data_IF_284630530270
#
_entry.id   IF_284630530270
#
_cell.length_a   1.000
_cell.length_b   1.000
_cell.length_c   1.000
_cell.angle_alpha   90.00
_cell.angle_beta   90.00
_cell.angle_gamma   90.00
#
_symmetry.space_group_name_H-M   'P 1'
#
loop_
_entity.id
_entity.type
_entity.pdbx_description
1 polymer ?
#
# COMPACT_ATOMS: atom_id res chain seq x y z
N UNK A 1 6.46 -11.54 -7.49
CA UNK A 1 6.78 -10.08 -7.82
C UNK A 1 8.37 -9.48 -8.58
N UNK A 2 7.90 -8.54 -9.37
CA UNK A 2 9.27 -8.15 -10.10
C UNK A 2 9.61 -6.69 -10.05
N UNK A 3 10.44 -6.33 -10.98
CA UNK A 3 11.15 -5.25 -10.17
C UNK A 3 10.20 -4.44 -12.14
N UNK A 4 10.20 -3.16 -11.86
CA UNK A 4 9.17 -2.70 -12.75
C UNK A 4 7.64 -2.49 -13.05
N UNK A 5 7.32 -3.85 -11.96
CA UNK A 5 5.26 -3.93 -11.83
C UNK A 5 5.22 -2.99 -11.20
N UNK A 6 4.00 -3.17 -11.54
CA UNK A 6 2.63 -2.09 -10.89
C UNK A 6 2.23 -3.29 -9.61
N UNK A 7 1.97 -2.07 -8.83
CA UNK A 7 1.32 -2.95 -7.60
C UNK A 7 0.31 -2.04 -6.85
N UNK A 8 -0.58 -2.07 -6.26
CA UNK A 8 -1.74 -1.83 -5.38
C UNK A 8 -1.60 -2.06 -4.07
N UNK A 9 -1.32 -0.88 -3.14
CA UNK A 9 -1.07 -1.44 -1.25
C UNK A 9 -2.22 -1.71 -0.79
N UNK A 10 -2.38 -3.20 0.04
CA UNK A 10 -3.83 -3.66 0.17
C UNK A 10 -3.86 -3.06 1.51
N UNK A 11 -2.67 -3.13 2.11
CA UNK A 11 -2.57 -2.87 4.00
C UNK A 11 -1.64 -1.81 3.98
N UNK A 12 -1.99 -0.76 4.75
CA UNK A 12 -1.36 0.36 4.82
C UNK A 12 -1.06 0.49 6.84
N UNK A 13 -1.93 -0.46 7.24
CA UNK A 13 -1.74 -0.71 8.76
C UNK A 13 0.20 -0.56 9.27
N UNK A 14 0.71 0.53 9.56
CA UNK A 14 1.69 0.47 10.00
C UNK A 14 1.91 0.84 12.12
N UNK A 15 2.50 0.27 12.69
CA UNK A 15 2.96 0.31 14.29
C UNK A 15 3.20 1.51 14.40
N UNK A 16 3.40 2.21 15.20
CA UNK A 16 3.33 3.53 15.54
C UNK A 16 5.22 3.42 15.35
N UNK A 17 5.93 2.39 15.65
CA UNK A 17 7.73 2.72 15.59
C UNK A 17 7.78 2.42 14.51
N UNK A 18 6.84 2.15 13.46
CA UNK A 18 7.62 1.99 11.59
C UNK A 18 7.18 3.16 11.53
N UNK A 19 5.78 4.14 12.11
CA UNK A 19 5.47 5.59 11.43
C UNK A 19 6.73 6.53 11.94
N UNK A 20 7.12 6.07 13.07
CA UNK A 20 8.37 7.27 13.34
C UNK A 20 9.54 7.46 12.85
N UNK A 21 9.67 5.78 11.92
CA UNK A 21 11.21 5.67 11.40
C UNK A 21 11.02 6.06 9.82
N UNK A 22 9.95 5.18 9.27
CA UNK A 22 9.38 5.88 7.69
C UNK A 22 9.44 7.60 7.53
N UNK A 23 9.81 7.96 6.64
CA UNK A 23 9.52 9.25 5.75
C UNK A 23 8.43 9.04 5.25
N UNK A 24 8.30 8.41 4.70
CA UNK A 24 7.10 7.88 3.70
C UNK A 24 6.28 6.76 3.93
N UNK A 25 4.97 6.37 4.14
CA UNK A 25 4.16 4.91 4.21
C UNK A 25 3.76 4.99 2.79
N UNK A 26 3.22 3.68 2.31
CA UNK A 26 2.10 3.44 1.26
C UNK A 26 0.87 3.40 1.93
N UNK A 27 -0.03 4.16 1.03
CA UNK A 27 -1.46 4.16 1.42
C UNK A 27 -2.46 3.21 0.88
N UNK A 28 -3.26 2.61 1.27
CA UNK A 28 -4.49 1.80 1.06
C UNK A 28 -4.92 1.92 -0.05
N UNK A 29 -5.21 1.25 -1.70
CA UNK A 29 -5.94 1.51 -2.68
C UNK A 29 -4.76 2.76 -3.35
N UNK A 30 -3.39 2.70 -3.46
CA UNK A 30 -3.03 3.82 -4.18
C UNK A 30 -1.41 2.66 -4.58
N UNK A 31 -1.54 3.33 -5.93
CA UNK A 31 -0.78 2.04 -7.40
C UNK A 31 0.90 3.12 -6.78
N UNK A 32 1.36 1.69 -6.84
CA UNK A 32 3.21 1.82 -6.91
C UNK A 32 3.90 0.96 -8.20
N UNK A 33 5.24 1.72 -8.41
CA UNK A 33 5.86 0.66 -9.26
C UNK A 33 7.07 0.02 -8.30
N UNK A 34 7.26 -1.07 -8.53
CA UNK A 34 8.99 -1.89 -7.92
C UNK A 34 9.91 -1.26 -8.08
N UNK A 35 10.55 -0.61 -7.55
CA UNK A 35 12.19 -0.28 -8.13
C UNK A 35 13.03 -1.45 -7.94
N UNK A 36 12.83 -2.25 -6.30
CA UNK A 36 13.18 -3.05 -6.58
C UNK A 36 12.84 -4.21 -5.64
N UNK A 37 13.12 -5.61 -5.75
CA UNK A 37 12.93 -6.48 -4.46
C UNK A 37 14.30 -7.18 -4.05
N UNK A 38 13.81 -7.26 -2.84
CA UNK A 38 15.21 -7.98 -2.41
C UNK A 38 14.75 -9.44 -0.93
N UNK A 39 15.31 -9.76 -0.42
CA UNK A 39 15.39 -10.63 0.48
C UNK A 39 15.04 -10.22 1.75
N UNK A 40 14.15 -10.05 2.33
CA UNK A 40 13.83 -9.23 3.88
C UNK A 40 14.78 -10.68 4.84
N UNK A 41 15.25 -9.82 5.31
CA UNK A 41 16.49 -9.56 6.75
C UNK A 41 16.16 -10.29 7.74
N UNK A 42 14.63 -10.85 7.90
CA UNK A 42 14.59 -11.83 9.44
C UNK A 42 15.01 -13.11 9.95
N UNK A 43 15.72 -13.04 9.15
CA UNK A 43 17.08 -14.56 9.42
C UNK A 43 18.57 -14.42 9.08
N UNK A 44 19.12 -13.72 9.43
CA UNK A 44 20.08 -13.45 9.70
C UNK A 44 20.72 -13.51 11.19
N UNK A 45 19.74 -13.51 12.09
CA UNK A 45 20.23 -13.35 13.37
C UNK A 45 19.59 -14.59 14.11
N UNK A 46 18.46 -15.15 13.35
CA UNK A 46 17.84 -16.76 14.29
C UNK A 46 17.61 -18.10 13.70
N UNK A 47 17.98 -18.51 12.84
CA UNK A 47 17.54 -19.42 11.56
C UNK A 47 16.31 -19.95 11.70
N UNK A 48 14.84 -18.93 11.41
CA UNK A 48 13.96 -19.55 11.16
C UNK A 48 13.46 -19.29 9.76
N UNK A 49 12.68 -19.85 9.58
CA UNK A 49 12.62 -20.81 8.12
C UNK A 49 11.56 -19.60 7.00
N UNK A 50 11.74 -18.18 7.58
CA UNK A 50 10.84 -17.41 6.91
C UNK A 50 11.86 -16.50 6.52
N UNK A 51 11.85 -16.15 4.50
CA UNK A 51 12.57 -15.25 4.44
C UNK A 51 11.64 -14.48 3.74
N UNK A 52 11.20 -13.60 4.12
CA UNK A 52 10.02 -12.41 3.38
C UNK A 52 10.78 -11.81 2.56
N UNK A 53 9.81 -11.37 1.37
CA UNK A 53 10.49 -10.52 0.44
C UNK A 53 9.89 -9.02 0.72
N UNK A 54 11.21 -8.01 0.65
CA UNK A 54 11.29 -6.62 0.72
C UNK A 54 11.09 -6.03 -0.60
N UNK A 55 9.71 -4.90 -0.88
CA UNK A 55 10.21 -4.04 -1.86
C UNK A 55 10.93 -2.77 -1.67
N UNK A 56 11.52 -2.15 -2.84
CA UNK A 56 11.23 -0.59 -2.80
C UNK A 56 10.68 -0.48 -4.21
N UNK A 57 10.12 1.05 -3.87
CA UNK A 57 9.35 1.49 -4.78
C UNK A 57 9.40 3.00 -4.85
N UNK A 58 9.55 3.07 -6.70
CA UNK A 58 9.90 4.40 -7.22
C UNK A 58 9.27 5.26 -6.59
N UNK A 59 8.12 5.73 -6.24
CA UNK A 59 7.15 6.84 -5.70
C UNK A 59 7.64 7.14 -4.47
N UNK A 60 8.24 5.98 -3.67
CA UNK A 60 8.35 5.96 -2.08
C UNK A 60 9.62 5.80 -1.75
N UNK A 61 10.45 6.97 -1.73
CA UNK A 61 11.96 6.91 -0.81
C UNK A 61 12.01 7.43 0.20
N UNK A 62 12.58 6.85 0.71
CA UNK A 62 12.93 6.61 2.67
C UNK A 62 14.43 6.60 2.51
N UNK A 63 14.35 7.05 3.86
CA UNK A 63 15.83 7.86 4.24
C UNK A 63 17.12 6.01 4.59
N UNK A 64 18.06 5.94 4.33
CA UNK A 64 18.71 4.59 5.07
C UNK A 64 18.55 4.37 6.21
N UNK A 65 18.10 3.41 6.63
CA UNK A 65 17.86 2.89 8.19
C UNK A 65 18.93 2.83 9.25
N UNK A 66 19.09 3.94 9.98
CA UNK A 66 19.72 4.64 10.78
C UNK A 66 20.44 3.69 12.12
N UNK A 67 19.36 2.11 12.07
CA UNK A 67 20.19 1.31 13.19
C UNK A 67 20.75 0.26 12.38
N UNK A 68 21.51 0.41 11.01
CA UNK A 68 22.15 -0.37 10.64
C UNK A 68 23.21 -0.07 9.53
N UNK A 69 24.81 -0.67 9.20
CA UNK A 69 25.54 0.05 8.87
C UNK A 69 25.91 -0.31 8.13
N UNK A 70 24.89 -0.97 7.10
CA UNK A 70 25.15 -0.65 5.82
C UNK A 70 24.01 -0.03 4.53
N UNK A 71 23.43 1.17 5.68
CA UNK A 71 22.88 2.29 5.14
C UNK A 71 21.96 1.51 3.97
N UNK A 72 21.13 0.81 4.15
CA UNK A 72 20.10 0.17 3.16
C UNK A 72 18.82 1.19 3.42
N UNK A 73 18.19 0.99 2.73
CA UNK A 73 16.92 1.68 2.54
C UNK A 73 15.87 0.64 3.27
N UNK A 74 15.07 1.36 4.03
CA UNK A 74 13.90 0.67 4.32
C UNK A 74 12.78 0.39 3.64
N UNK A 75 12.37 -0.84 3.28
CA UNK A 75 11.42 -1.06 2.42
C UNK A 75 10.78 -1.83 2.75
N UNK A 76 9.52 -2.51 1.91
CA UNK A 76 7.99 -2.77 2.44
C UNK A 76 8.01 -4.34 2.66
N UNK A 77 7.20 -4.71 3.11
CA UNK A 77 6.53 -6.20 2.52
C UNK A 77 6.02 -6.09 1.56
N UNK A 78 6.52 -7.59 0.47
CA UNK A 78 5.44 -7.99 -0.62
C UNK A 78 4.01 -8.16 -0.21
N UNK A 79 3.69 -8.77 1.12
CA UNK A 79 2.76 -9.13 1.72
C UNK A 79 1.39 -7.92 1.60
N UNK A 80 1.99 -6.32 1.86
CA UNK A 80 1.43 -5.44 1.81
C UNK A 80 0.77 -5.33 0.37
N UNK A 81 1.18 -5.72 -0.70
CA UNK A 81 1.13 -5.28 -1.61
C UNK A 81 -0.04 -6.48 -2.53
N UNK A 82 -0.75 -5.81 -3.75
CA UNK A 82 -1.75 -7.02 -4.79
C UNK A 82 -0.63 -6.57 -6.32
N UNK A 83 -0.38 -7.14 -7.16
CA UNK A 83 -0.14 -7.31 -8.37
C UNK A 83 -1.13 -6.59 -9.09
N UNK A 84 -1.44 -5.75 -9.77
CA UNK A 84 -2.03 -4.76 -10.31
C UNK A 84 -2.03 -5.49 -12.49
N UNK A 85 -3.05 -5.84 -12.47
CA UNK A 85 -3.14 -6.75 -14.02
C UNK A 85 -3.93 -5.65 -14.58
N UNK A 86 -2.80 -5.57 -15.34
CA UNK A 86 -2.96 -4.76 -16.81
C UNK A 86 -4.21 -5.32 -17.38
N UNK A 87 -5.43 -4.79 -17.00
CA UNK A 87 -6.68 -4.80 -18.11
C UNK A 87 -6.56 -3.90 -18.87
N UNK A 88 -6.77 -4.48 -20.27
CA UNK A 88 -6.50 -3.69 -21.59
C UNK A 88 -7.98 -2.42 -21.75
N UNK A 89 -7.20 -1.36 -22.00
CA UNK A 89 -7.85 0.24 -21.49
C UNK A 89 -9.33 0.11 -21.68
N UNK A 90 -10.16 -0.63 -22.38
CA UNK A 90 -11.23 -0.95 -22.61
C UNK A 90 -12.68 -1.23 -21.28
N UNK A 91 -11.85 -1.24 -20.57
CA UNK A 91 -13.26 -1.69 -19.08
C UNK A 91 -12.67 -0.15 -18.05
N UNK A 92 -11.93 0.36 -18.37
CA UNK A 92 -11.41 1.56 -16.63
C UNK A 92 -12.50 2.46 -16.63
N UNK A 93 -13.76 2.25 -17.18
CA UNK A 93 -14.81 3.52 -17.56
C UNK A 93 -16.34 3.51 -16.28
N UNK A 94 -16.06 2.09 -16.15
CA UNK A 94 -17.48 2.28 -15.41
C UNK A 94 -17.67 2.40 -13.75
N UNK A 95 -16.47 2.31 -13.01
CA UNK A 95 -15.95 2.56 -11.87
C UNK A 95 -16.42 4.14 -11.01
N UNK A 96 -16.94 4.98 -12.06
CA UNK A 96 -16.58 6.20 -11.18
C UNK A 96 -18.24 6.94 -11.58
N UNK A 97 -19.08 6.76 -12.02
CA UNK A 97 -20.89 6.48 -11.86
C UNK A 97 -21.45 6.07 -10.39
N UNK A 98 -21.20 6.18 -9.28
CA UNK A 98 -21.79 5.78 -8.46
C UNK A 98 -22.20 6.46 -7.14
N UNK A 99 -21.71 7.58 -6.87
CA UNK A 99 -22.22 8.08 -6.14
C UNK A 99 -23.52 9.04 -6.60
N UNK A 100 -24.89 8.67 -6.35
CA UNK A 100 -26.29 8.55 -6.59
C UNK A 100 -26.53 10.09 -5.54
N UNK A 101 -26.74 11.43 -6.54
CA UNK A 101 -27.00 12.70 -5.43
C UNK A 101 -28.91 12.00 -5.38
N UNK A 102 -29.14 12.03 -3.99
CA UNK A 102 -30.94 11.88 -3.58
C UNK A 102 -31.11 12.63 -2.79
N UNK A 103 -31.68 13.71 -3.12
CA UNK A 103 -32.48 14.79 -3.35
C UNK A 103 -33.90 14.32 -3.47
N UNK A 104 -34.60 14.38 -1.95
CA UNK A 104 -35.79 14.15 -2.20
C UNK A 104 -36.86 14.54 -0.75
N UNK A 105 -36.91 15.86 -0.92
CA UNK A 105 -37.81 16.65 -0.44
C UNK A 105 -39.48 16.48 -0.12
N UNK A 106 -39.79 16.01 0.64
CA UNK A 106 -41.64 15.78 0.97
C UNK A 106 -41.88 14.89 2.07
N UNK A 107 -42.52 15.61 3.25
CA UNK A 107 -43.41 15.31 4.19
C UNK A 107 -43.76 16.15 5.14
N UNK A 108 -44.93 16.91 5.06
CA UNK A 108 -45.02 17.83 5.83
C UNK A 108 -45.93 17.00 7.54
N UNK A 109 -46.77 17.58 8.19
CA UNK A 109 -47.64 17.30 8.84
C UNK A 109 -47.73 16.56 10.51
N UNK A 110 -47.62 17.76 11.15
CA UNK A 110 -48.81 17.71 12.33
C UNK A 110 -49.38 16.75 13.56
N UNK A 111 -48.97 16.59 14.33
CA UNK A 111 -49.91 15.62 16.21
C UNK A 111 -49.72 14.24 16.55
N UNK A 112 -49.88 14.66 17.60
CA UNK A 112 -50.12 13.65 19.01
C UNK A 112 -49.25 12.39 18.81
N UNK A 113 -49.18 11.96 20.17
CA UNK A 113 -49.76 11.89 21.43
C UNK A 113 -48.97 11.73 22.32
#
# INVERSE_FOLDING_TARGET
>A
MVKGQKVVCTNDSFTAVIRAIYKQLPAKGNTYTIREVFLGREKVVKGGDSATVGLLLNELVNPPDPFHAGQQELGFSSERFAPLEEVPAEQAEEELEGVGVGGDEKGGGYWMN
#
